data_IF_768328852076
#
_entry.id   IF_768328852076
#
_cell.length_a   1.000
_cell.length_b   1.000
_cell.length_c   1.000
_cell.angle_alpha   90.00
_cell.angle_beta   90.00
_cell.angle_gamma   90.00
#
_symmetry.space_group_name_H-M   'P 1'
#
loop_
_entity.id
_entity.type
_entity.pdbx_description
1 polymer ?
#
# COMPACT_ATOMS: atom_id res chain seq x y z
N UNK A 1 -19.17 13.54 4.07
CA UNK A 1 -20.49 13.99 5.31
C UNK A 1 -22.24 13.37 4.62
N UNK A 2 -21.30 12.66 3.07
CA UNK A 2 -23.20 12.40 2.64
C UNK A 2 -23.85 13.21 1.58
N UNK A 3 -22.64 14.58 1.29
CA UNK A 3 -23.20 15.23 0.17
C UNK A 3 -22.46 15.03 -1.37
N UNK A 4 -22.01 13.91 -1.25
CA UNK A 4 -21.46 13.30 -2.70
C UNK A 4 -19.89 13.72 -3.20
N UNK A 5 -19.28 14.75 -2.14
CA UNK A 5 -18.28 14.80 -2.31
C UNK A 5 -17.10 14.59 -1.53
N UNK A 6 -15.93 13.97 -1.88
CA UNK A 6 -14.99 12.89 -0.88
C UNK A 6 -14.60 14.27 0.19
N UNK A 7 -14.07 13.57 1.02
CA UNK A 7 -13.40 14.13 1.97
C UNK A 7 -12.00 14.05 1.82
N UNK A 8 -10.96 14.40 2.67
CA UNK A 8 -9.81 14.26 3.07
C UNK A 8 -9.58 14.01 4.44
N UNK A 9 -8.66 12.59 4.44
CA UNK A 9 -8.13 12.16 6.08
C UNK A 9 -7.10 12.25 5.80
N UNK A 10 -6.73 12.82 7.16
CA UNK A 10 -5.03 12.73 7.42
C UNK A 10 -4.69 12.82 8.82
N UNK A 11 -3.66 11.82 8.98
CA UNK A 11 -3.12 12.17 10.80
C UNK A 11 -1.49 13.15 10.60
N UNK A 12 -1.75 13.42 11.91
CA UNK A 12 -0.79 14.59 12.01
C UNK A 12 0.16 14.37 13.87
N UNK A 13 0.59 13.73 13.67
CA UNK A 13 0.91 12.81 14.85
C UNK A 13 0.52 12.32 15.53
N UNK A 14 -0.50 13.05 16.46
CA UNK A 14 -2.06 12.49 17.21
C UNK A 14 -2.80 12.83 17.28
N UNK A 15 -3.09 13.78 15.69
CA UNK A 15 -4.45 14.11 15.57
C UNK A 15 -4.72 13.49 14.13
N UNK A 16 -6.44 12.87 14.54
CA UNK A 16 -6.60 12.41 13.02
C UNK A 16 -7.28 13.73 12.46
N UNK A 17 -7.70 14.04 11.32
CA UNK A 17 -8.29 14.76 10.80
C UNK A 17 -8.88 14.75 10.18
N UNK A 18 -10.55 15.33 9.44
CA UNK A 18 -11.12 14.76 8.32
C UNK A 18 -11.85 16.38 7.89
N UNK A 19 -11.52 16.97 6.54
CA UNK A 19 -11.67 17.78 5.89
C UNK A 19 -12.64 17.48 5.09
N UNK A 20 -13.23 18.65 4.32
CA UNK A 20 -13.90 18.84 3.14
C UNK A 20 -13.38 19.23 2.45
N UNK A 21 -13.78 19.08 0.74
CA UNK A 21 -13.12 19.62 -0.23
C UNK A 21 -12.88 21.12 -0.56
N UNK A 22 -13.49 22.01 0.53
CA UNK A 22 -12.91 23.06 0.67
C UNK A 22 -11.98 23.55 1.63
N UNK A 23 -11.44 22.27 2.41
CA UNK A 23 -10.46 22.42 3.32
C UNK A 23 -10.61 22.47 4.48
N UNK A 24 -12.25 22.90 5.20
CA UNK A 24 -12.54 22.96 6.39
C UNK A 24 -13.22 21.47 6.99
N UNK A 25 -12.29 21.72 8.45
CA UNK A 25 -12.32 20.93 9.11
C UNK A 25 -13.81 20.54 9.64
N UNK A 26 -14.61 19.20 9.16
CA UNK A 26 -15.74 18.65 9.56
C UNK A 26 -16.31 18.23 10.82
N UNK A 27 -17.67 18.62 11.35
CA UNK A 27 -18.29 18.70 13.11
C UNK A 27 -17.78 17.22 13.75
N UNK A 28 -16.91 17.24 14.84
CA UNK A 28 -16.47 16.06 15.25
C UNK A 28 -15.09 15.85 14.92
N UNK A 29 -14.39 16.59 14.69
CA UNK A 29 -12.69 16.40 14.21
C UNK A 29 -12.06 17.60 14.33
N UNK A 30 -10.94 17.89 14.32
CA UNK A 30 -9.83 16.60 14.59
C UNK A 30 -9.97 16.15 15.94
N UNK A 31 -9.97 14.75 15.85
CA UNK A 31 -9.93 13.37 17.15
C UNK A 31 -8.44 13.67 18.04
N UNK A 32 -8.15 13.24 18.61
CA UNK A 32 -6.44 13.14 19.50
C UNK A 32 -6.69 11.71 20.09
N UNK A 33 -5.65 11.46 19.55
CA UNK A 33 -5.83 10.01 20.48
C UNK A 33 -4.32 10.29 21.26
N UNK A 34 -4.26 8.93 21.57
CA UNK A 34 -3.28 8.47 22.68
C UNK A 34 -2.29 7.86 21.68
N UNK A 35 -1.56 7.84 21.00
CA UNK A 35 -0.93 7.09 20.58
C UNK A 35 0.08 8.01 19.25
N UNK A 36 1.48 7.64 18.50
CA UNK A 36 1.56 7.90 17.89
C UNK A 36 1.29 7.12 16.35
N UNK A 37 0.65 7.72 14.84
CA UNK A 37 0.10 7.04 14.11
C UNK A 37 1.45 7.58 12.86
N UNK A 38 1.77 6.98 12.66
CA UNK A 38 2.98 6.75 11.14
C UNK A 38 2.07 6.56 10.18
N UNK A 39 1.36 5.23 9.95
CA UNK A 39 0.54 5.11 8.88
C UNK A 39 -0.43 6.03 8.13
N UNK A 40 -0.85 5.95 6.78
CA UNK A 40 -2.26 6.31 7.01
C UNK A 40 -3.27 5.63 7.82
N UNK A 41 -4.65 6.78 7.29
CA UNK A 41 -5.70 6.23 7.71
C UNK A 41 -6.38 5.42 6.52
N UNK A 42 -7.41 4.44 6.88
CA UNK A 42 -8.03 3.77 6.36
C UNK A 42 -9.68 3.86 6.72
N UNK A 43 -10.37 4.04 5.62
CA UNK A 43 -11.40 4.65 5.35
C UNK A 43 -12.88 3.30 4.84
N UNK A 44 -14.11 3.27 5.24
CA UNK A 44 -14.16 2.13 4.83
C UNK A 44 -15.70 1.76 5.60
N UNK A 45 -16.95 1.40 5.71
CA UNK A 45 -18.16 0.93 5.78
C UNK A 45 -17.82 -0.22 6.89
N UNK A 46 -17.37 -0.23 8.01
CA UNK A 46 -17.36 -1.56 8.89
C UNK A 46 -18.57 -1.95 9.37
N UNK A 47 -19.30 -1.55 9.62
CA UNK A 47 -20.49 -1.94 10.55
C UNK A 47 -21.70 -2.33 9.63
N UNK A 48 -21.54 -1.91 8.62
CA UNK A 48 -22.11 -1.95 7.31
C UNK A 48 -23.73 -1.19 7.15
N UNK A 49 -23.66 -0.55 7.75
CA UNK A 49 -24.49 0.93 7.77
C UNK A 49 -24.75 1.18 7.15
N UNK A 50 -23.67 1.45 5.57
CA UNK A 50 -23.67 2.10 4.13
C UNK A 50 -23.03 3.50 4.37
N UNK A 51 -22.64 4.19 6.01
CA UNK A 51 -21.67 4.99 5.82
C UNK A 51 -20.16 4.62 6.10
N UNK A 52 -19.01 5.10 5.88
CA UNK A 52 -17.64 5.01 6.29
C UNK A 52 -17.13 5.39 7.73
N UNK A 53 -16.62 4.86 7.95
CA UNK A 53 -15.76 4.82 9.43
C UNK A 53 -14.41 5.23 8.81
N UNK A 54 -13.57 6.08 10.04
CA UNK A 54 -12.67 6.09 10.04
C UNK A 54 -11.53 5.25 10.70
N UNK A 55 -10.54 4.63 10.08
CA UNK A 55 -9.43 3.38 11.50
C UNK A 55 -7.79 4.08 11.08
N UNK A 56 -7.51 4.22 12.17
CA UNK A 56 -5.75 4.53 12.32
C UNK A 56 -5.61 3.49 13.40
N UNK A 57 -4.09 2.94 13.27
CA UNK A 57 -3.35 2.13 13.71
C UNK A 57 -2.28 2.85 14.66
N UNK A 58 -2.09 2.89 15.66
CA UNK A 58 -1.19 3.86 16.38
C UNK A 58 0.23 2.87 16.43
N UNK A 59 1.49 3.23 17.07
CA UNK A 59 3.15 2.27 16.21
C UNK A 59 2.80 1.42 17.37
N UNK A 60 1.81 1.61 18.74
CA UNK A 60 2.01 0.40 19.50
C UNK A 60 0.76 -0.01 19.35
N UNK A 61 0.44 -0.36 17.84
CA UNK A 61 -0.56 -1.24 17.71
C UNK A 61 -2.12 -1.05 18.54
N UNK A 62 -2.22 -0.32 18.87
CA UNK A 62 -3.36 0.07 19.31
C UNK A 62 -4.19 0.86 18.37
N UNK A 63 -5.20 0.18 17.63
CA UNK A 63 -6.24 0.76 16.44
C UNK A 63 -7.07 1.51 17.22
N UNK A 64 -7.74 2.10 16.53
CA UNK A 64 -9.01 3.08 17.08
C UNK A 64 -9.88 3.20 15.94
N UNK A 65 -10.91 3.36 15.96
CA UNK A 65 -12.33 3.42 14.89
C UNK A 65 -13.53 4.24 15.48
N UNK A 66 -13.32 5.19 14.44
CA UNK A 66 -14.45 6.27 14.76
C UNK A 66 -15.56 6.29 13.38
N UNK A 67 -16.85 6.88 14.20
CA UNK A 67 -17.74 6.97 12.95
C UNK A 67 -17.70 8.24 12.33
N UNK A 68 -18.03 8.48 11.12
CA UNK A 68 -17.99 10.09 10.13
C UNK A 68 -18.17 11.20 11.42
N UNK A 69 -18.66 10.96 12.05
CA UNK A 69 -19.15 12.43 13.31
C UNK A 69 -17.87 11.64 14.38
N UNK A 70 -17.11 11.51 13.83
CA UNK A 70 -15.52 11.26 15.08
C UNK A 70 -15.97 10.73 16.11
N UNK A 71 -17.17 10.05 16.55
CA UNK A 71 -17.76 9.21 17.86
C UNK A 71 -16.83 7.66 17.43
N UNK A 72 -16.15 7.42 18.82
CA UNK A 72 -15.14 6.03 18.69
C UNK A 72 -16.94 4.84 18.65
N UNK A 73 -16.32 3.81 17.78
CA UNK A 73 -17.07 3.17 17.89
C UNK A 73 -17.10 2.11 18.85
N UNK A 74 -18.05 1.23 19.36
CA UNK A 74 -18.22 0.37 20.59
C UNK A 74 -17.07 -0.84 20.66
N UNK A 75 -15.99 -0.83 21.50
CA UNK A 75 -15.07 -1.83 21.77
C UNK A 75 -13.92 -1.18 21.25
N UNK A 76 -13.74 -0.10 21.15
CA UNK A 76 -12.72 0.82 20.20
C UNK A 76 -12.53 2.04 21.63
N UNK A 77 -10.93 2.47 21.65
CA UNK A 77 -9.69 1.73 21.24
C UNK A 77 -9.20 0.42 21.43
N UNK A 78 -8.57 -0.25 20.72
CA UNK A 78 -8.37 -1.57 20.72
C UNK A 78 -6.39 -1.71 20.54
N UNK A 79 -6.24 -3.01 21.59
CA UNK A 79 -4.69 -3.03 21.50
C UNK A 79 -4.67 -4.51 20.82
N UNK A 80 -4.15 -4.45 19.77
CA UNK A 80 -4.71 -5.40 18.69
C UNK A 80 -2.93 -6.57 18.58
N UNK A 81 -2.09 -6.15 19.02
CA UNK A 81 -0.69 -6.64 19.27
C UNK A 81 0.55 -6.04 19.60
N UNK A 82 1.72 -6.26 19.59
CA UNK A 82 3.19 -6.14 19.89
C UNK A 82 3.14 -4.00 19.31
N UNK A 83 3.68 -3.99 18.63
CA UNK A 83 4.19 -2.84 17.57
C UNK A 83 3.79 -2.54 16.30
N UNK A 84 3.41 -1.95 15.89
CA UNK A 84 2.98 -1.79 14.30
C UNK A 84 3.83 -0.26 13.46
N UNK A 85 4.24 -0.48 12.34
CA UNK A 85 4.55 -0.03 11.57
C UNK A 85 3.93 0.19 10.09
N UNK A 86 2.57 -0.36 9.92
CA UNK A 86 1.98 -0.40 8.65
C UNK A 86 0.20 0.04 9.32
N UNK A 87 -0.12 0.82 7.93
CA UNK A 87 -1.51 1.49 7.74
C UNK A 87 -2.20 0.25 8.09
N UNK A 88 -3.59 0.68 8.68
CA UNK A 88 -4.56 -0.47 8.56
C UNK A 88 -5.39 -1.19 7.41
N UNK A 89 -5.28 -2.19 7.10
CA UNK A 89 -6.02 -2.30 5.45
C UNK A 89 -7.59 -2.83 5.97
N UNK A 90 -8.57 -2.21 5.41
CA UNK A 90 -10.13 -3.09 5.48
C UNK A 90 -10.38 -3.51 3.98
N UNK A 91 -11.29 -4.81 4.58
CA UNK A 91 -11.27 -6.15 3.41
C UNK A 91 -12.37 -6.81 4.21
N UNK A 92 -13.26 -7.39 3.08
CA UNK A 92 -14.49 -8.30 3.50
C UNK A 92 -13.78 -9.58 3.56
N UNK A 93 -13.94 -9.77 4.61
CA UNK A 93 -13.18 -11.74 4.60
C UNK A 93 -14.62 -12.51 4.69
N UNK A 94 -15.69 -12.50 4.85
CA UNK A 94 -16.94 -13.40 5.04
C UNK A 94 -18.03 -13.17 4.45
N UNK A 95 -17.94 -11.74 3.47
CA UNK A 95 -18.50 -11.89 2.31
C UNK A 95 -20.08 -11.43 3.27
N UNK A 96 -20.23 -10.89 4.59
CA UNK A 96 -21.00 -10.15 4.94
C UNK A 96 -21.15 -8.50 4.68
N UNK A 97 -22.43 -7.90 5.31
CA UNK A 97 -22.09 -6.22 5.43
C UNK A 97 -20.95 -6.06 6.67
N UNK A 98 -20.23 -5.47 6.28
CA UNK A 98 -19.44 -4.32 6.74
C UNK A 98 -17.90 -4.75 6.83
N UNK A 99 -16.62 -4.36 6.69
CA UNK A 99 -15.25 -4.91 6.35
C UNK A 99 -14.64 -4.64 7.46
N UNK A 100 -13.64 -5.78 7.65
CA UNK A 100 -12.42 -6.72 8.68
C UNK A 100 -11.64 -5.33 8.36
N UNK A 101 -11.10 -5.57 9.85
CA UNK A 101 -9.88 -4.47 9.54
C UNK A 101 -8.71 -5.46 9.59
N UNK A 102 -7.61 -5.59 8.73
CA UNK A 102 -6.15 -5.63 9.38
C UNK A 102 -5.14 -5.22 9.54
N UNK A 103 -4.60 -5.95 10.64
CA UNK A 103 -3.30 -4.74 11.50
C UNK A 103 -2.05 -5.87 11.63
N UNK A 104 -0.98 -5.46 10.68
CA UNK A 104 0.45 -6.30 10.54
C UNK A 104 1.51 -5.52 11.77
N UNK A 105 2.10 -6.73 12.26
CA UNK A 105 2.63 -6.25 13.39
C UNK A 105 3.96 -7.03 13.09
N UNK A 106 5.44 -6.13 13.48
CA UNK A 106 6.60 -6.28 13.18
C UNK A 106 6.92 -7.48 13.78
N UNK A 107 6.35 -8.14 14.68
CA UNK A 107 6.79 -9.70 15.28
C UNK A 107 6.04 -10.54 14.01
N UNK A 108 5.65 -9.95 13.21
CA UNK A 108 5.06 -10.86 11.84
C UNK A 108 3.60 -11.59 12.43
N UNK A 109 3.08 -10.89 13.34
CA UNK A 109 1.36 -11.35 13.74
C UNK A 109 0.90 -10.71 12.17
N UNK A 110 -0.21 -10.64 11.79
CA UNK A 110 -1.28 -10.18 10.72
C UNK A 110 -2.63 -10.57 11.90
N UNK A 111 -3.35 -9.54 12.24
CA UNK A 111 -4.51 -9.71 12.67
C UNK A 111 -5.69 -9.39 12.02
N UNK A 112 -6.90 -9.87 12.21
CA UNK A 112 -8.01 -9.45 11.26
C UNK A 112 -9.17 -9.52 12.68
N UNK A 113 -9.77 -8.52 12.52
CA UNK A 113 -10.79 -7.75 13.64
C UNK A 113 -11.81 -6.93 13.04
N UNK A 114 -13.10 -7.67 13.52
CA UNK A 114 -14.32 -6.86 13.20
C UNK A 114 -14.67 -5.52 13.31
N UNK A 115 -15.85 -4.59 13.24
CA UNK A 115 -16.28 -3.04 13.75
C UNK A 115 -16.87 -3.40 14.95
N UNK A 116 -16.79 -4.40 15.86
CA UNK A 116 -17.13 -5.02 16.88
C UNK A 116 -16.05 -5.19 17.75
N UNK A 117 -14.96 -5.39 17.62
CA UNK A 117 -14.13 -5.45 17.56
C UNK A 117 -13.41 -7.11 17.90
N UNK A 118 -14.53 -8.22 17.47
CA UNK A 118 -14.13 -9.67 17.54
C UNK A 118 -13.38 -9.79 16.52
N UNK A 119 -12.43 -11.06 17.01
CA UNK A 119 -11.67 -12.20 15.67
C UNK A 119 -12.58 -12.61 14.58
N UNK A 120 -12.50 -12.64 13.66
CA UNK A 120 -13.21 -13.52 12.59
C UNK A 120 -13.16 -14.95 12.66
N UNK A 121 -13.96 -15.82 11.90
CA UNK A 121 -14.00 -17.40 12.10
C UNK A 121 -12.46 -17.63 11.81
N UNK A 122 -12.10 -18.94 11.80
CA UNK A 122 -10.98 -19.14 11.10
C UNK A 122 -9.62 -19.19 11.89
N UNK A 123 -8.63 -18.90 11.31
CA UNK A 123 -6.50 -19.37 11.50
C UNK A 123 -6.57 -17.87 11.82
N UNK A 124 -7.52 -16.79 12.65
CA UNK A 124 -6.58 -15.91 12.97
C UNK A 124 -6.69 -15.40 14.31
N UNK A 125 -5.33 -14.44 14.75
CA UNK A 125 -4.55 -13.99 14.37
C UNK A 125 -3.42 -14.95 13.40
N UNK A 126 -2.98 -14.69 12.75
CA UNK A 126 -1.89 -15.75 11.32
C UNK A 126 -0.67 -15.31 12.33
N UNK A 127 0.33 -16.30 12.08
CA UNK A 127 1.64 -15.87 12.37
C UNK A 127 3.14 -16.03 11.19
N UNK A 128 3.52 -14.74 10.88
CA UNK A 128 4.21 -14.68 9.67
C UNK A 128 5.51 -14.72 10.15
N UNK A 129 6.82 -15.31 9.48
CA UNK A 129 7.94 -14.28 9.46
C UNK A 129 7.85 -12.56 10.21
N UNK A 130 8.69 -12.15 10.85
CA UNK A 130 9.12 -10.58 10.62
C UNK A 130 8.65 -9.74 9.55
N UNK A 131 7.17 -9.00 10.31
CA UNK A 131 6.56 -8.11 9.02
C UNK A 131 7.80 -7.23 9.27
N UNK A 132 8.27 -6.05 7.89
CA UNK A 132 8.77 -4.87 7.48
C UNK A 132 7.69 -3.89 7.23
N UNK A 133 7.71 -2.72 7.52
CA UNK A 133 6.63 -1.81 7.04
C UNK A 133 6.24 -1.51 5.77
N UNK A 134 5.53 -3.34 5.51
CA UNK A 134 5.31 -3.62 4.16
C UNK A 134 3.21 -3.66 4.29
N UNK A 135 2.76 -3.37 3.48
CA UNK A 135 1.14 -3.06 3.94
C UNK A 135 0.84 -4.14 3.10
N UNK A 136 0.08 -4.92 3.30
CA UNK A 136 -0.60 -5.88 3.27
C UNK A 136 -1.04 -5.17 1.56
N UNK A 137 -1.23 -6.48 0.36
CA UNK A 137 -2.06 -6.31 -0.40
C UNK A 137 -3.17 -7.06 -0.72
N UNK A 138 -3.99 -7.05 -1.93
CA UNK A 138 -5.61 -7.88 -1.94
C UNK A 138 -5.98 -7.99 -2.76
N UNK A 139 -5.92 -8.91 -3.23
CA UNK A 139 -6.39 -9.55 -4.84
C UNK A 139 -6.77 -11.09 -4.92
N UNK A 140 -7.86 -11.18 -5.87
CA UNK A 140 -8.35 -12.97 -5.96
C UNK A 140 -7.02 -13.71 -7.09
N UNK A 141 -5.80 -13.90 -6.33
CA UNK A 141 -4.93 -14.57 -6.59
C UNK A 141 -5.18 -15.74 -7.51
N UNK A 142 -6.18 -16.82 -6.84
CA UNK A 142 -6.20 -17.91 -7.23
C UNK A 142 -7.42 -18.12 -8.51
N UNK A 143 -8.52 -16.74 -8.66
CA UNK A 143 -9.62 -16.50 -9.75
C UNK A 143 -10.91 -17.65 -9.08
N UNK A 144 -11.08 -17.62 -8.08
CA UNK A 144 -12.02 -18.16 -7.44
C UNK A 144 -13.21 -16.83 -6.88
N UNK A 145 -12.97 -15.42 -6.51
CA UNK A 145 -13.88 -14.50 -6.63
C UNK A 145 -13.46 -14.20 -5.32
N UNK A 146 -12.92 -14.81 -4.24
CA UNK A 146 -12.38 -14.62 -2.80
C UNK A 146 -11.32 -13.20 -3.31
N UNK A 147 -10.92 -12.08 -2.09
CA UNK A 147 -9.65 -11.81 -1.90
C UNK A 147 -8.97 -12.98 -0.87
N UNK A 148 -7.97 -12.89 -1.74
CA UNK A 148 -6.43 -13.48 -0.66
C UNK A 148 -5.55 -11.74 -0.49
N UNK A 149 -4.85 -12.22 0.36
CA UNK A 149 -3.70 -11.09 1.32
C UNK A 149 -2.65 -11.82 0.92
N UNK A 150 -1.93 -10.77 0.07
CA UNK A 150 -0.32 -10.49 0.15
C UNK A 150 0.64 -9.78 0.54
N UNK A 151 1.62 -10.55 1.52
CA UNK A 151 2.17 -10.11 2.40
C UNK A 151 3.91 -10.47 2.16
N UNK A 152 4.84 -9.40 2.36
CA UNK A 152 5.72 -9.92 2.28
C UNK A 152 6.94 -9.90 3.88
N UNK A 153 7.52 -11.06 3.95
CA UNK A 153 8.20 -10.62 5.28
C UNK A 153 9.76 -9.60 4.85
N UNK A 154 10.08 -9.22 5.66
CA UNK A 154 11.29 -7.68 5.78
C UNK A 154 12.42 -8.77 4.79
N UNK A 155 12.58 -10.42 5.35
CA UNK A 155 13.63 -11.27 4.95
C UNK A 155 13.11 -11.53 3.36
N UNK A 156 11.95 -11.52 2.94
CA UNK A 156 11.37 -11.76 1.44
C UNK A 156 11.03 -13.00 1.37
N UNK A 157 10.47 -13.37 2.54
CA UNK A 157 9.16 -14.43 2.19
C UNK A 157 7.43 -14.07 1.95
N UNK A 158 7.49 -14.71 0.69
CA UNK A 158 6.47 -13.88 0.48
C UNK A 158 4.72 -15.13 1.00
N UNK A 159 3.88 -14.50 1.14
CA UNK A 159 2.78 -15.68 1.57
C UNK A 159 1.88 -14.83 0.83
N UNK A 160 0.83 -15.85 1.11
CA UNK A 160 -0.33 -15.73 0.29
C UNK A 160 -1.46 -16.24 1.56
N UNK A 161 -2.74 -15.31 1.65
CA UNK A 161 -3.07 -15.82 2.96
C UNK A 161 -4.81 -15.78 2.26
N UNK A 162 -5.62 -16.47 2.54
CA UNK A 162 -6.58 -16.59 2.62
C UNK A 162 -7.96 -15.72 3.25
N UNK A 163 -9.03 -15.37 2.66
CA UNK A 163 -10.03 -14.86 3.69
C UNK A 163 -9.98 -15.86 5.29
N UNK A 164 -9.82 -16.68 5.29
CA UNK A 164 -10.25 -17.57 6.85
C UNK A 164 -8.60 -17.72 7.33
N UNK A 165 -7.46 -16.88 7.14
CA UNK A 165 -6.66 -17.02 7.59
C UNK A 165 -5.39 -18.02 7.37
N UNK A 166 -5.73 -18.73 6.52
CA UNK A 166 -5.23 -20.29 6.15
C UNK A 166 -3.92 -19.53 5.00
N UNK A 167 -2.28 -19.86 5.46
CA UNK A 167 -1.30 -19.32 5.34
C UNK A 167 -0.11 -20.29 4.56
N UNK A 168 -0.55 -19.58 2.70
CA UNK A 168 0.27 -20.53 2.18
C UNK A 168 1.73 -19.70 1.94
N UNK A 169 2.95 -20.51 1.76
CA UNK A 169 4.28 -20.00 1.56
C UNK A 169 4.41 -19.98 -0.14
N UNK A 170 4.60 -19.06 -0.38
CA UNK A 170 4.83 -18.55 -1.93
C UNK A 170 6.57 -18.67 -2.41
N UNK A 171 6.72 -18.72 -1.53
CA UNK A 171 8.80 -18.81 -1.43
C UNK A 171 9.56 -17.66 -0.78
N UNK A 172 10.46 -17.27 -1.25
CA UNK A 172 11.62 -16.19 -1.15
C UNK A 172 12.15 -15.78 -2.37
N UNK A 173 12.06 -14.54 -2.04
CA UNK A 173 12.51 -13.37 -3.00
C UNK A 173 13.37 -13.40 -3.34
N UNK A 174 14.34 -12.82 -4.38
CA UNK A 174 15.43 -12.03 -4.57
C UNK A 174 15.79 -10.82 -3.87
N UNK A 175 16.98 -10.25 -3.07
CA UNK A 175 17.25 -9.63 -2.18
C UNK A 175 17.36 -9.73 -0.83
N UNK A 176 17.71 -8.68 0.16
CA UNK A 176 18.54 -8.59 1.16
C UNK A 176 16.93 -8.28 2.43
N UNK A 177 16.51 -6.97 1.92
CA UNK A 177 15.64 -6.60 2.64
C UNK A 177 14.33 -5.77 2.29
N UNK A 178 13.37 -5.92 2.71
CA UNK A 178 11.87 -5.92 1.99
C UNK A 178 10.90 -5.21 2.72
N UNK A 179 11.13 -3.56 2.40
CA UNK A 179 10.22 -2.44 2.73
C UNK A 179 9.42 -1.82 1.90
N UNK A 180 9.45 -2.68 0.80
CA UNK A 180 8.25 -1.88 -0.23
C UNK A 180 7.13 -3.00 0.19
N UNK A 181 5.79 -2.65 0.37
CA UNK A 181 4.47 -3.32 0.11
C UNK A 181 4.37 -3.83 -1.46
N UNK A 182 3.50 -4.75 -1.26
CA UNK A 182 3.57 -5.54 -2.48
C UNK A 182 2.41 -4.80 -3.80
N UNK A 183 2.65 -4.80 -5.06
CA UNK A 183 1.58 -4.27 -6.02
C UNK A 183 0.85 -5.54 -6.65
N UNK A 184 0.35 -5.62 -6.68
CA UNK A 184 -0.92 -6.95 -7.14
C UNK A 184 -1.91 -6.44 -8.47
N UNK A 185 -1.68 -7.40 -9.72
CA UNK A 185 -2.24 -6.76 -10.69
C UNK A 185 -2.07 -7.71 -12.06
N UNK A 186 -2.86 -7.70 -12.94
CA UNK A 186 -2.76 -8.74 -14.21
C UNK A 186 -1.42 -7.63 -15.41
N UNK A 187 -0.39 -7.86 -15.28
CA UNK A 187 0.32 -7.17 -15.47
C UNK A 187 0.64 -7.76 -17.55
N UNK A 188 0.93 -9.25 -17.63
CA UNK A 188 0.88 -9.60 -18.96
C UNK A 188 -0.21 -9.44 -19.50
N UNK A 189 -1.13 -9.44 -19.43
CA UNK A 189 -2.50 -9.35 -20.56
C UNK A 189 -3.53 -10.74 -20.18
N UNK A 190 -2.84 -11.68 -19.35
CA UNK A 190 -3.80 -13.22 -19.40
C UNK A 190 -5.08 -13.31 -18.41
N UNK A 191 -5.23 -12.04 -17.94
CA UNK A 191 -6.71 -12.16 -16.99
C UNK A 191 -6.11 -12.46 -15.69
N UNK A 192 -5.15 -13.19 -15.11
CA UNK A 192 -4.58 -13.82 -13.62
C UNK A 192 -3.42 -12.69 -13.48
N UNK A 193 -3.11 -12.36 -12.22
CA UNK A 193 -2.52 -11.16 -11.26
C UNK A 193 -1.08 -11.84 -10.67
N UNK A 194 -0.35 -11.00 -10.94
CA UNK A 194 1.12 -11.07 -10.97
C UNK A 194 1.52 -10.03 -9.54
N UNK A 195 2.84 -10.69 -8.64
CA UNK A 195 3.04 -9.55 -7.93
C UNK A 195 4.39 -9.08 -8.27
N UNK A 196 4.32 -7.46 -8.17
CA UNK A 196 5.39 -6.89 -8.16
C UNK A 196 6.12 -6.54 -6.76
N UNK A 197 7.16 -6.37 -5.85
CA UNK A 197 7.79 -5.98 -4.65
C UNK A 197 9.32 -5.25 -5.11
N UNK A 198 9.48 -4.77 -4.64
CA UNK A 198 10.84 -3.68 -4.64
C UNK A 198 11.88 -3.90 -3.06
N UNK A 199 12.99 -4.25 -3.51
CA UNK A 199 13.52 -4.76 -1.68
C UNK A 199 15.17 -4.20 -2.37
N UNK A 200 16.26 -3.85 -1.29
CA UNK A 200 17.07 -3.36 -1.15
C UNK A 200 18.36 -4.87 -0.80
N UNK A 201 19.75 -4.33 -1.03
CA UNK A 201 20.80 -5.48 -0.46
C UNK A 201 21.43 -4.55 -0.14
N UNK A 202 22.71 -5.13 0.76
CA UNK A 202 23.85 -4.75 1.73
C UNK A 202 24.80 -3.49 1.28
N UNK A 203 24.92 -3.73 0.00
CA UNK A 203 25.90 -2.93 -0.97
C UNK A 203 24.66 -1.22 -1.21
N UNK A 204 23.84 -1.30 -1.24
CA UNK A 204 22.64 -0.35 -0.92
C UNK A 204 22.06 -0.38 -2.78
N UNK A 205 22.42 -1.20 -3.29
CA UNK A 205 21.67 -1.32 -4.88
C UNK A 205 20.08 -2.72 -4.27
N UNK A 206 19.59 -2.01 -5.20
CA UNK A 206 17.98 -2.73 -5.14
C UNK A 206 18.19 -3.82 -6.42
N UNK A 207 16.26 -4.57 -6.29
CA UNK A 207 15.84 -5.21 -7.29
C UNK A 207 14.47 -5.04 -6.76
N UNK A 208 13.58 -5.17 -8.03
CA UNK A 208 12.59 -4.79 -8.16
C UNK A 208 12.29 -6.90 -9.10
N UNK A 209 11.40 -6.93 -8.42
CA UNK A 209 11.06 -8.68 -8.66
C UNK A 209 9.61 -8.93 -8.69
N UNK A 210 9.27 -9.62 -9.79
CA UNK A 210 7.68 -9.78 -10.00
C UNK A 210 7.09 -11.13 -10.60
N UNK A 211 6.82 -12.02 -9.83
CA UNK A 211 6.16 -13.28 -9.57
C UNK A 211 4.94 -13.85 -9.44
N UNK A 212 4.70 -14.61 -10.45
CA UNK A 212 2.90 -14.74 -10.59
C UNK A 212 2.21 -15.04 -9.32
N UNK A 213 1.06 -15.46 -9.38
CA UNK A 213 0.08 -15.40 -8.14
C UNK A 213 0.24 -16.98 -7.67
N UNK A 214 1.64 -18.07 -7.75
CA UNK A 214 2.27 -19.24 -7.25
C UNK A 214 3.51 -18.47 -6.73
N UNK A 215 3.75 -17.59 -6.61
CA UNK A 215 5.26 -17.38 -6.52
C UNK A 215 6.51 -17.81 -7.60
N UNK A 216 5.71 -17.89 -8.53
CA UNK A 216 7.07 -18.24 -9.40
C UNK A 216 7.71 -17.03 -9.88
N UNK A 217 9.14 -16.88 -10.32
CA UNK A 217 9.63 -15.93 -11.10
C UNK A 217 9.40 -16.20 -12.23
N UNK A 218 9.24 -14.66 -12.76
CA UNK A 218 8.77 -14.40 -14.36
C UNK A 218 9.93 -14.58 -14.85
N UNK A 219 9.99 -14.79 -16.79
CA UNK A 219 11.73 -13.94 -17.02
C UNK A 219 11.08 -12.34 -17.31
N UNK A 220 12.76 -12.10 -17.05
CA UNK A 220 13.04 -10.53 -17.00
C UNK A 220 13.15 -10.35 -16.17
N UNK A 221 12.99 -11.15 -14.91
CA UNK A 221 12.46 -10.59 -14.04
C UNK A 221 13.41 -11.37 -12.48
N UNK A 222 14.35 -11.30 -11.49
CA UNK A 222 14.33 -9.18 -10.77
C UNK A 222 15.18 -8.43 -12.06
N UNK A 223 14.73 -7.64 -12.20
CA UNK A 223 15.44 -6.37 -12.23
C UNK A 223 16.54 -5.72 -11.13
N UNK A 224 17.87 -5.64 -11.81
CA UNK A 224 18.56 -4.52 -10.81
C UNK A 224 18.45 -3.03 -10.62
N UNK A 225 18.23 -2.25 -9.81
CA UNK A 225 18.27 -0.79 -9.71
C UNK A 225 19.46 -0.75 -8.90
N UNK A 226 20.29 0.69 -9.30
CA UNK A 226 21.34 1.28 -8.12
C UNK A 226 20.97 1.39 -7.25
N UNK A 227 19.64 1.78 -6.83
CA UNK A 227 19.71 1.92 -4.77
C UNK A 227 18.14 1.59 -5.06
N UNK A 228 18.31 0.91 -3.76
CA UNK A 228 17.35 0.01 -2.88
C UNK A 228 15.89 0.52 -3.37
N UNK A 229 14.64 -0.21 -3.69
CA UNK A 229 13.33 -0.14 -3.75
C UNK A 229 12.77 -0.29 -2.83
N UNK A 230 12.24 0.81 -2.38
CA UNK A 230 11.32 0.98 -0.89
C UNK A 230 9.58 1.56 -1.21
N UNK A 231 10.03 2.24 -2.24
CA UNK A 231 8.56 2.38 -2.65
C UNK A 231 7.94 0.98 -3.53
N UNK A 232 6.33 1.40 -3.01
CA UNK A 232 5.31 0.13 -3.78
C UNK A 232 5.14 0.71 -4.99
N UNK A 233 5.44 -0.44 -5.93
CA UNK A 233 5.10 -0.63 -7.27
C UNK A 233 4.02 0.41 -7.41
N UNK A 234 3.95 0.26 -8.66
CA UNK A 234 2.55 1.01 -9.22
C UNK A 234 2.10 -0.06 -10.56
N UNK A 235 1.03 -0.93 -10.95
CA UNK A 235 1.02 -1.41 -12.43
C UNK A 235 0.04 -0.87 -13.15
N UNK A 236 0.28 -0.22 -13.98
CA UNK A 236 -0.52 0.45 -15.09
C UNK A 236 -0.40 0.88 -16.42
N UNK A 237 -0.86 0.33 -17.49
CA UNK A 237 -0.72 0.31 -19.22
C UNK A 237 -0.62 2.10 -19.76
N UNK A 238 0.64 2.36 -19.37
CA UNK A 238 0.97 3.62 -20.01
C UNK A 238 1.04 3.89 -21.23
N UNK A 239 1.57 2.86 -21.98
CA UNK A 239 1.64 3.18 -23.65
C UNK A 239 0.44 2.37 -24.12
N UNK A 240 -0.46 1.78 -23.60
CA UNK A 240 -1.96 1.63 -24.59
C UNK A 240 -1.99 0.52 -24.99
N UNK A 241 -1.18 -0.43 -24.80
CA UNK A 241 -1.14 -2.01 -25.25
C UNK A 241 -1.64 -2.79 -24.77
N UNK A 242 -2.63 -2.47 -23.41
CA UNK A 242 -3.01 -3.47 -22.61
C UNK A 242 -2.30 -4.45 -21.94
N UNK A 243 -1.49 -4.20 -21.56
CA UNK A 243 -0.36 -5.03 -20.53
C UNK A 243 -0.08 -3.89 -19.69
N UNK A 244 0.20 -3.77 -18.37
CA UNK A 244 0.45 -3.16 -17.58
C UNK A 244 1.94 -3.50 -17.32
N UNK A 245 3.14 -1.64 -16.98
CA UNK A 245 3.86 -1.73 -16.88
C UNK A 245 4.04 -1.97 -15.76
N UNK A 246 5.37 -1.34 -15.26
CA UNK A 246 5.84 -1.61 -13.69
C UNK A 246 6.67 -0.32 -13.31
N UNK A 247 5.96 0.44 -12.64
CA UNK A 247 6.55 2.07 -12.36
C UNK A 247 6.98 2.13 -10.95
N UNK A 248 8.33 2.44 -10.28
CA UNK A 248 8.62 2.51 -9.03
C UNK A 248 9.86 3.67 -9.11
N UNK A 249 9.94 4.56 -8.24
CA UNK A 249 11.23 5.01 -8.05
C UNK A 249 11.85 4.03 -7.11
N UNK A 250 13.70 4.52 -7.09
CA UNK A 250 14.53 3.98 -6.29
C UNK A 250 14.78 4.54 -5.23
N UNK A 251 15.11 4.84 -4.19
CA UNK A 251 15.47 5.96 -3.45
C UNK A 251 16.64 6.58 -3.73
N UNK A 252 17.38 6.51 -4.69
CA UNK A 252 18.27 7.42 -5.62
C UNK A 252 17.37 8.50 -6.22
N UNK A 253 16.08 8.59 -6.45
CA UNK A 253 15.16 9.27 -6.89
C UNK A 253 15.19 8.56 -8.52
N UNK A 254 15.83 7.83 -8.98
CA UNK A 254 15.43 7.32 -10.06
C UNK A 254 13.74 6.74 -10.46
N UNK A 255 13.17 7.17 -11.11
CA UNK A 255 11.69 6.49 -11.47
C UNK A 255 11.91 5.19 -12.79
N UNK A 256 11.49 4.16 -12.93
CA UNK A 256 11.74 3.00 -13.52
C UNK A 256 10.48 3.03 -13.63
N UNK A 257 10.33 2.29 -15.48
CA UNK A 257 9.48 2.19 -15.31
C UNK A 257 9.89 0.65 -16.87
N UNK A 258 9.20 -0.18 -16.40
CA UNK A 258 9.65 -1.75 -17.13
C UNK A 258 8.09 -2.08 -17.53
N UNK A 259 8.48 -3.03 -19.01
CA UNK A 259 7.37 -3.56 -19.12
C UNK A 259 7.32 -4.53 -18.60
N UNK A 260 5.91 -5.20 -19.00
CA UNK A 260 5.85 -6.67 -18.11
C UNK A 260 6.77 -7.74 -18.23
N UNK A 261 7.64 -7.80 -19.59
CA UNK A 261 8.73 -8.98 -20.04
C UNK A 261 10.29 -8.06 -19.23
N UNK A 262 10.08 -6.95 -18.38
CA UNK A 262 11.34 -6.60 -17.84
C UNK A 262 11.90 -5.43 -18.14
N UNK A 263 11.76 -5.62 -19.32
CA UNK A 263 12.45 -4.74 -20.30
C UNK A 263 12.01 -3.32 -19.80
N UNK A 264 13.07 -2.08 -19.66
CA UNK A 264 13.11 -0.67 -19.76
C UNK A 264 12.24 0.10 -20.66
N UNK A 265 11.31 0.41 -20.24
CA UNK A 265 10.33 1.27 -21.35
C UNK A 265 11.06 2.39 -22.13
N UNK A 266 11.24 2.40 -23.60
CA UNK A 266 12.14 4.30 -24.08
C UNK A 266 11.37 4.91 -23.01
N UNK A 267 12.81 5.66 -23.14
CA UNK A 267 12.61 7.22 -22.09
C UNK A 267 12.53 6.88 -20.86
N UNK A 268 13.22 6.11 -20.60
CA UNK A 268 13.18 5.76 -18.91
C UNK A 268 14.67 4.76 -18.87
N UNK A 269 14.68 4.98 -17.39
CA UNK A 269 14.96 5.64 -16.52
C UNK A 269 14.50 7.32 -16.33
N UNK A 270 13.63 7.87 -15.33
CA UNK A 270 14.16 9.40 -15.58
C UNK A 270 14.93 10.02 -14.15
N UNK A 271 15.50 10.94 -14.06
CA UNK A 271 15.92 11.53 -12.76
C UNK A 271 14.89 12.58 -12.01
N UNK A 272 14.40 11.79 -10.70
CA UNK A 272 13.87 13.36 -9.88
C UNK A 272 13.63 13.98 -9.53
N UNK A 273 15.22 14.46 -9.33
CA UNK A 273 16.80 15.25 -8.75
C UNK A 273 16.31 15.45 -7.15
N UNK A 274 15.79 13.66 -6.47
CA UNK A 274 15.35 13.96 -5.00
C UNK A 274 14.79 12.46 -4.44
N UNK A 275 15.44 12.09 -3.23
CA UNK A 275 15.06 11.00 -3.06
C UNK A 275 13.43 10.66 -2.84
N UNK A 276 12.78 9.73 -3.23
CA UNK A 276 11.79 9.83 -3.47
C UNK A 276 11.43 8.19 -2.28
N UNK A 277 10.66 8.14 -1.28
CA UNK A 277 10.19 6.86 -0.68
C UNK A 277 8.91 6.16 -0.87
N UNK A 278 8.25 7.58 -1.37
CA UNK A 278 6.45 7.43 -1.94
C UNK A 278 6.25 6.66 -3.04
N UNK A 279 5.36 5.84 -2.82
CA UNK A 279 4.47 5.38 -4.20
C UNK A 279 4.50 6.13 -5.32
N UNK A 280 4.50 6.05 -6.31
CA UNK A 280 3.63 6.95 -7.59
C UNK A 280 1.98 7.13 -7.35
N UNK A 281 1.96 7.86 -7.89
CA UNK A 281 0.53 8.28 -8.39
C UNK A 281 -0.26 8.01 -9.93
N UNK A 282 -0.65 6.99 -10.69
CA UNK A 282 -1.06 7.16 -12.16
C UNK A 282 -2.23 7.12 -12.61
N UNK A 283 -2.51 8.53 -12.96
CA UNK A 283 -4.26 8.79 -13.24
C UNK A 283 -4.27 9.58 -14.22
N UNK A 284 -5.37 10.06 -15.54
CA UNK A 284 -5.12 10.32 -16.33
C UNK A 284 -6.28 11.85 -16.06
N UNK A 285 -5.21 12.84 -15.51
CA UNK A 285 -5.53 14.22 -14.58
C UNK A 285 -6.20 15.09 -15.38
N UNK A 286 -6.02 14.80 -16.63
CA UNK A 286 -6.43 16.04 -17.80
C UNK A 286 -8.21 15.85 -18.62
N UNK A 287 -8.22 14.45 -18.93
CA UNK A 287 -9.22 14.10 -19.55
C UNK A 287 -8.70 13.31 -20.95
N UNK A 288 -7.62 13.70 -21.44
CA UNK A 288 -7.17 13.27 -22.51
C UNK A 288 -7.07 11.76 -22.97
N UNK A 289 -7.60 10.82 -22.20
CA UNK A 289 -7.00 9.20 -22.07
C UNK A 289 -5.64 8.92 -22.09
N UNK A 290 -4.27 9.94 -21.92
CA UNK A 290 -3.15 9.79 -21.67
C UNK A 290 -3.06 9.16 -19.79
N UNK A 291 -1.92 8.62 -19.52
CA UNK A 291 -1.53 8.27 -18.16
C UNK A 291 -0.62 9.43 -17.42
N UNK A 292 -1.06 10.34 -16.63
CA UNK A 292 0.59 11.04 -15.65
C UNK A 292 0.43 10.05 -14.57
N UNK A 293 2.07 10.18 -14.40
CA UNK A 293 2.61 10.08 -13.57
C UNK A 293 2.59 11.31 -12.08
N UNK A 294 2.52 11.43 -11.01
CA UNK A 294 2.78 12.08 -9.98
C UNK A 294 3.40 11.61 -8.70
N UNK A 295 4.24 11.89 -8.56
CA UNK A 295 5.47 11.59 -7.11
C UNK A 295 5.76 12.74 -6.35
N UNK A 296 5.65 12.22 -5.35
CA UNK A 296 6.31 13.48 -4.08
C UNK A 296 7.72 13.20 -3.78
N UNK A 297 8.31 14.09 -3.72
CA UNK A 297 9.44 14.01 -3.68
C UNK A 297 10.21 14.66 -2.36
N UNK A 298 11.52 14.14 -1.90
CA UNK A 298 12.15 15.44 -0.74
C UNK A 298 13.57 16.11 -1.54
N UNK A 299 13.22 17.16 -1.36
CA UNK A 299 14.21 18.11 -1.72
C UNK A 299 15.48 18.30 -1.59
N UNK A 300 16.37 18.03 -2.08
CA UNK A 300 17.86 17.98 -1.63
C UNK A 300 18.42 19.09 -1.25
N UNK A 301 17.77 20.31 -1.67
CA UNK A 301 17.82 21.87 -1.39
C UNK A 301 18.86 21.98 0.35
N UNK A 302 19.83 22.12 0.22
CA UNK A 302 19.87 22.96 2.22
C UNK A 302 20.10 24.14 1.95
N UNK A 303 19.15 24.64 1.52
CA UNK A 303 17.88 25.93 1.85
C UNK A 303 16.42 25.81 2.35
N UNK A 304 16.73 25.75 4.10
CA UNK A 304 15.54 25.95 4.41
C UNK A 304 14.12 25.02 4.04
N UNK A 305 14.77 23.32 4.78
CA UNK A 305 13.19 22.13 5.44
C UNK A 305 13.26 21.34 4.38
N UNK A 306 12.20 20.63 4.81
CA UNK A 306 11.88 19.69 3.84
C UNK A 306 10.96 20.22 3.45
N UNK A 307 10.60 20.67 2.18
CA UNK A 307 9.61 20.93 1.31
C UNK A 307 9.10 19.54 0.74
N UNK A 308 8.11 19.49 0.38
CA UNK A 308 7.29 18.48 -0.33
C UNK A 308 7.13 19.22 -1.53
N UNK A 309 8.29 18.64 -2.69
CA UNK A 309 7.78 19.29 -4.38
C UNK A 309 6.35 17.63 -5.12
N UNK A 310 5.66 18.21 -5.81
CA UNK A 310 5.21 17.63 -6.37
C UNK A 310 5.79 17.52 -8.18
N UNK A 311 6.00 16.77 -8.55
CA UNK A 311 6.27 16.62 -10.18
C UNK A 311 5.07 15.55 -10.74
N UNK A 312 4.85 16.28 -12.36
CA UNK A 312 3.45 15.43 -13.10
C UNK A 312 4.42 15.38 -14.23
N UNK A 313 4.43 13.73 -14.61
CA UNK A 313 5.20 13.31 -15.53
C UNK A 313 3.84 12.72 -16.99
N UNK A 314 3.81 13.36 -18.44
CA UNK A 314 3.12 12.52 -19.25
C UNK A 314 4.34 11.93 -19.96
N UNK A 315 3.49 10.66 -20.28
CA UNK A 315 3.89 9.44 -21.40
C UNK A 315 4.70 10.09 -22.48
N UNK A 316 6.24 10.21 -23.20
CA UNK A 316 6.17 10.46 -24.61
C UNK A 316 6.46 12.33 -24.98
N UNK A 317 6.69 12.84 -23.45
CA UNK A 317 7.16 14.16 -23.27
C UNK A 317 8.55 14.34 -22.54
N UNK A 318 9.01 13.75 -22.63
CA UNK A 318 10.56 13.27 -21.92
C UNK A 318 11.13 14.60 -22.86
N UNK A 319 12.04 15.72 -22.04
CA UNK A 319 12.68 16.74 -22.85
C UNK A 319 14.12 16.14 -23.49
#
# INVERSE_FOLDING_TARGET
DGDGRPELIFVRGRQVHVLDAAGRSLPGWPQVIDGWVSGAPAVGDLDGDGRPEVVVLADDARAFAFDAAGRSLPGWPRKLGGSSNTPPVLVDLDGLPGLEILAGMTDGTLTAVRSDGSIPAGAWPVRLAALGPSTPALADLDGDGAVEIVVASVTGRLYRITRNGRVDGLGKLPGTWFFSSPAVGDLDGDGRPEIAIGSGQFDGSGFLTVVDAAGRLLPGWPVATEVAVTAAPVLADLDGDRRSEVIVPDLGGRLHVWQAAGQTLGGWPYDLEGGTPAAPVVADLDGDGTLEIVIGKTSSLRAAGPAPLLEALEYGVVP
#
